data_IF_435291525354
#
_entry.id   IF_435291525354
#
_cell.length_a   1.000
_cell.length_b   1.000
_cell.length_c   1.000
_cell.angle_alpha   90.00
_cell.angle_beta   90.00
_cell.angle_gamma   90.00
#
_symmetry.space_group_name_H-M   'P 1'
#
loop_
_entity.id
_entity.type
_entity.pdbx_description
1 polymer ?
#
# COMPACT_ATOMS: atom_id res chain seq x y z
N UNK A 1 27.81 -14.31 63.17
CA UNK A 1 28.22 -14.16 61.97
C UNK A 1 26.79 -14.15 61.06
N UNK A 2 26.80 -13.17 59.98
CA UNK A 2 25.70 -12.93 59.55
C UNK A 2 26.11 -13.17 57.89
N UNK A 3 25.70 -13.82 57.42
CA UNK A 3 25.95 -14.24 55.78
C UNK A 3 25.32 -13.32 55.12
N UNK A 4 25.83 -12.63 54.30
CA UNK A 4 24.95 -11.70 53.10
C UNK A 4 24.88 -12.79 51.86
N UNK A 5 24.11 -12.62 51.66
CA UNK A 5 23.68 -13.38 50.26
C UNK A 5 23.32 -12.08 49.24
N UNK A 6 24.68 -12.16 48.33
CA UNK A 6 24.17 -11.26 47.16
C UNK A 6 23.57 -12.22 46.17
N UNK A 7 22.21 -11.76 45.93
CA UNK A 7 21.66 -12.24 44.79
C UNK A 7 21.93 -11.55 43.33
N UNK A 8 22.66 -11.53 42.71
CA UNK A 8 23.22 -11.14 41.56
C UNK A 8 22.16 -11.30 40.12
N UNK A 9 21.19 -9.97 40.04
CA UNK A 9 20.63 -9.65 39.00
C UNK A 9 21.08 -9.93 37.93
N UNK A 10 21.42 -11.12 36.68
CA UNK A 10 22.15 -10.72 35.45
C UNK A 10 20.70 -10.18 34.98
N UNK A 11 20.87 -8.81 34.72
CA UNK A 11 19.82 -8.41 33.52
C UNK A 11 20.37 -8.64 32.31
N UNK A 12 19.28 -10.12 31.42
CA UNK A 12 19.62 -10.25 30.33
C UNK A 12 18.86 -9.23 29.33
N UNK A 13 19.81 -8.42 28.98
CA UNK A 13 20.19 -7.12 27.56
C UNK A 13 19.28 -7.94 26.36
N UNK A 14 17.80 -7.77 26.49
CA UNK A 14 17.21 -8.12 25.42
C UNK A 14 18.20 -7.66 23.85
N UNK A 15 18.52 -8.39 23.44
CA UNK A 15 19.19 -8.56 21.98
C UNK A 15 18.10 -7.67 21.34
N UNK A 16 18.08 -6.99 20.90
CA UNK A 16 17.06 -6.48 20.09
C UNK A 16 17.69 -6.79 18.46
N UNK A 17 16.59 -8.03 17.98
CA UNK A 17 17.13 -8.65 16.83
C UNK A 17 16.93 -7.82 15.99
N UNK A 18 17.60 -8.00 14.69
CA UNK A 18 17.49 -6.78 13.11
C UNK A 18 15.82 -7.20 13.20
N UNK A 19 15.84 -6.33 12.76
CA UNK A 19 14.06 -6.40 12.06
C UNK A 19 14.63 -6.80 10.42
N UNK A 20 13.45 -7.84 9.85
CA UNK A 20 13.46 -8.68 8.95
C UNK A 20 13.39 -7.98 8.19
N UNK A 21 13.16 -7.90 6.89
CA UNK A 21 13.46 -6.91 5.25
C UNK A 21 11.90 -6.95 5.29
N UNK A 22 11.68 -5.40 4.98
CA UNK A 22 10.25 -5.54 4.24
C UNK A 22 10.59 -4.12 2.74
N UNK A 23 10.15 -5.02 1.80
CA UNK A 23 10.67 -5.04 0.65
C UNK A 23 9.76 -3.96 -0.61
N UNK A 24 8.78 -4.06 -0.17
CA UNK A 24 6.87 -3.32 -0.92
C UNK A 24 6.23 -3.63 -0.51
N UNK A 25 5.29 -2.81 -1.33
CA UNK A 25 3.90 -3.72 -1.53
C UNK A 25 2.84 -5.00 -1.74
N UNK A 26 2.67 -5.39 -1.10
CA UNK A 26 2.08 -7.15 -1.14
C UNK A 26 0.67 -6.57 -2.41
N UNK A 27 -0.52 -6.15 -1.69
CA UNK A 27 -1.51 -5.69 -1.79
C UNK A 27 -2.34 -4.66 -1.25
N UNK A 28 -3.29 -4.55 -1.93
CA UNK A 28 -4.42 -3.49 -1.23
C UNK A 28 -5.66 -4.16 -1.67
N UNK A 29 -6.70 -4.07 -0.62
CA UNK A 29 -7.73 -4.74 -0.19
C UNK A 29 -9.18 -4.01 0.05
N UNK A 30 -10.09 -4.06 -0.73
CA UNK A 30 -11.02 -2.69 -0.74
C UNK A 30 -12.11 -3.54 -0.43
N UNK A 31 -13.42 -2.94 -0.09
CA UNK A 31 -15.05 -3.59 -0.31
C UNK A 31 -15.79 -2.90 -1.92
N UNK A 32 -16.25 -3.37 -1.98
CA UNK A 32 -17.24 -2.96 -2.91
C UNK A 32 -19.46 -3.36 -2.92
N UNK A 33 -19.80 -2.61 -3.06
CA UNK A 33 -20.89 -2.35 -3.01
C UNK A 33 -21.14 -2.36 -3.97
N UNK A 34 -20.70 -2.79 -5.79
CA UNK A 34 -21.20 -2.71 -6.40
C UNK A 34 -20.01 -3.98 -7.44
N UNK A 35 -20.56 -5.55 -7.26
CA UNK A 35 -19.31 -5.71 -7.44
C UNK A 35 -19.41 -6.30 -9.05
N UNK A 36 -20.72 -6.15 -9.90
CA UNK A 36 -20.68 -5.90 -11.59
C UNK A 36 -19.85 -4.99 -11.60
N UNK A 37 -19.47 -3.74 -11.56
CA UNK A 37 -18.81 -2.81 -11.53
C UNK A 37 -17.62 -2.69 -11.21
N UNK A 38 -17.39 -3.70 -10.09
CA UNK A 38 -15.71 -3.83 -9.70
C UNK A 38 -15.19 -4.83 -10.76
N UNK A 39 -16.05 -5.80 -11.43
CA UNK A 39 -15.49 -6.73 -12.29
C UNK A 39 -15.24 -5.88 -13.72
N UNK A 40 -15.95 -4.79 -14.01
CA UNK A 40 -16.27 -4.34 -15.48
C UNK A 40 -14.36 -3.26 -14.99
N UNK A 41 -14.55 -2.68 -13.82
CA UNK A 41 -13.29 -1.92 -13.62
C UNK A 41 -12.20 -2.73 -13.73
N UNK A 42 -12.07 -3.71 -12.54
CA UNK A 42 -10.58 -3.70 -12.52
C UNK A 42 -10.75 -5.37 -13.08
N UNK A 43 -10.96 -5.96 -13.92
CA UNK A 43 -11.41 -7.22 -15.23
C UNK A 43 -11.31 -6.38 -16.38
N UNK A 44 -12.13 -5.76 -16.95
CA UNK A 44 -12.07 -5.25 -18.26
C UNK A 44 -11.37 -3.98 -18.44
N UNK A 45 -11.40 -3.07 -17.65
CA UNK A 45 -10.85 -1.57 -18.10
C UNK A 45 -9.58 -1.41 -17.34
N UNK A 46 -9.50 -2.24 -16.88
CA UNK A 46 -7.75 -2.45 -16.00
C UNK A 46 -6.83 -3.38 -16.51
N UNK A 47 -7.70 -4.27 -17.22
CA UNK A 47 -6.89 -5.62 -17.76
C UNK A 47 -6.74 -7.07 -17.02
N UNK A 48 -6.96 -7.00 -15.62
CA UNK A 48 -6.33 -7.86 -14.83
C UNK A 48 -7.25 -9.39 -15.07
N UNK A 49 -6.62 -9.99 -14.81
CA UNK A 49 -7.60 -11.86 -14.67
C UNK A 49 -7.74 -12.00 -13.40
N UNK A 50 -9.07 -12.21 -13.10
CA UNK A 50 -9.66 -12.46 -11.41
C UNK A 50 -9.37 -13.79 -11.38
N UNK A 51 -9.11 -14.23 -10.28
CA UNK A 51 -8.89 -15.13 -9.74
C UNK A 51 -10.03 -14.89 -8.27
N UNK A 52 -10.15 -15.74 -7.60
CA UNK A 52 -11.15 -16.07 -6.45
C UNK A 52 -10.79 -17.24 -5.49
N UNK A 53 -10.69 -16.75 -4.19
CA UNK A 53 -10.27 -17.39 -3.24
C UNK A 53 -10.72 -17.03 -1.51
N UNK A 54 -11.68 -18.26 -1.21
CA UNK A 54 -12.68 -18.63 0.25
C UNK A 54 -12.47 -17.01 -0.01
N UNK A 55 -13.69 -16.50 -1.06
CA UNK A 55 -14.59 -15.49 -1.48
C UNK A 55 -14.03 -13.96 -1.39
N UNK A 56 -12.99 -13.66 -1.75
CA UNK A 56 -12.13 -12.80 -2.00
C UNK A 56 -11.52 -12.98 -3.68
N UNK A 57 -12.01 -12.18 -3.79
CA UNK A 57 -11.69 -11.50 -5.80
C UNK A 57 -9.99 -11.01 -5.51
N UNK A 58 -9.26 -11.81 -6.45
CA UNK A 58 -8.24 -11.56 -6.65
C UNK A 58 -7.66 -11.09 -7.59
N UNK A 59 -7.16 -9.63 -8.51
CA UNK A 59 -6.39 -9.47 -9.32
C UNK A 59 -5.18 -9.67 -9.47
N UNK A 60 -3.96 -9.93 -9.94
CA UNK A 60 -2.56 -10.25 -9.61
C UNK A 60 -2.20 -9.28 -10.86
N UNK A 61 -1.28 -8.60 -10.11
CA UNK A 61 -0.33 -7.57 -11.16
C UNK A 61 0.93 -7.90 -11.79
N UNK A 62 1.56 -8.84 -10.60
CA UNK A 62 2.12 -9.63 -10.76
C UNK A 62 2.19 -10.88 -9.72
N UNK A 63 3.25 -11.61 -9.91
CA UNK A 63 4.02 -12.89 -9.29
C UNK A 63 3.75 -12.49 -7.82
N UNK A 64 4.27 -11.28 -7.46
CA UNK A 64 4.58 -10.62 -6.21
C UNK A 64 3.23 -9.57 -5.73
N UNK A 65 2.33 -9.25 -6.55
CA UNK A 65 1.99 -8.26 -6.07
C UNK A 65 0.00 -8.04 -6.65
N UNK A 66 -0.81 -7.81 -5.82
CA UNK A 66 -2.41 -8.06 -6.59
C UNK A 66 -3.19 -6.84 -6.07
N UNK A 67 -4.33 -7.03 -6.02
CA UNK A 67 -5.65 -6.27 -5.47
C UNK A 67 -6.73 -7.34 -5.00
N UNK A 68 -7.42 -7.06 -4.11
CA UNK A 68 -8.38 -7.75 -3.53
C UNK A 68 -9.64 -7.02 -3.18
N UNK A 69 -10.66 -7.75 -3.82
CA UNK A 69 -11.65 -6.81 -3.92
C UNK A 69 -12.86 -8.11 -2.92
N UNK A 70 -12.80 -7.26 -1.86
CA UNK A 70 -14.20 -8.05 -0.79
C UNK A 70 -15.49 -7.59 -1.32
N UNK A 71 -16.51 -8.95 -1.50
CA UNK A 71 -17.62 -8.66 -1.79
C UNK A 71 -18.93 -8.41 -0.71
N UNK A 72 -18.51 -8.70 0.46
CA UNK A 72 -19.05 -8.49 1.72
C UNK A 72 -19.37 -7.17 2.11
N UNK A 73 -20.23 -6.92 2.38
CA UNK A 73 -20.58 -5.45 2.95
C UNK A 73 -19.73 -4.94 4.23
N UNK A 74 -19.03 -3.80 3.43
CA UNK A 74 -18.19 -3.14 4.55
C UNK A 74 -18.76 -2.90 5.87
N UNK A 75 -17.44 -2.59 7.11
CA UNK A 75 -18.24 -2.64 8.86
C UNK A 75 -18.57 -1.16 8.82
N UNK A 76 -19.80 -1.02 9.11
CA UNK A 76 -20.79 0.48 9.76
C UNK A 76 -20.21 1.35 9.81
N UNK A 77 -18.67 1.26 9.04
CA UNK A 77 -17.73 3.02 9.21
C UNK A 77 -18.59 3.68 7.68
N UNK A 78 -18.40 4.96 8.58
CA UNK A 78 -19.21 5.89 6.93
C UNK A 78 -18.00 5.87 6.32
N UNK A 79 -18.64 5.44 4.97
CA UNK A 79 -17.25 5.34 3.49
C UNK A 79 -16.07 4.91 3.65
N UNK A 80 -15.84 3.58 4.51
CA UNK A 80 -14.97 3.21 4.71
C UNK A 80 -14.78 1.91 3.39
N UNK A 81 -13.40 2.03 2.35
CA UNK A 81 -13.54 1.35 1.45
C UNK A 81 -12.26 0.08 1.23
N UNK A 82 -11.63 0.68 1.90
CA UNK A 82 -10.27 0.42 2.15
C UNK A 82 -10.36 -0.24 3.58
N UNK A 83 -9.89 -1.85 3.18
CA UNK A 83 -10.18 -2.71 3.99
C UNK A 83 -8.81 -3.21 4.95
N UNK A 84 -7.40 -3.35 3.80
CA UNK A 84 -6.31 -3.51 4.01
C UNK A 84 -5.08 -3.26 3.17
N UNK A 85 -4.17 -2.59 4.29
CA UNK A 85 -3.09 -2.37 3.32
C UNK A 85 -2.00 -3.72 3.53
N UNK A 86 -0.83 -4.30 2.25
CA UNK A 86 -0.10 -5.27 2.97
C UNK A 86 1.24 -4.86 1.90
N UNK A 87 2.26 -5.59 3.07
CA UNK A 87 3.41 -5.48 2.71
C UNK A 87 4.58 -6.87 2.40
N UNK A 88 5.90 -6.84 1.56
CA UNK A 88 5.91 -7.89 1.21
C UNK A 88 7.03 -8.35 2.60
N UNK A 89 7.55 -9.00 3.13
CA UNK A 89 8.65 -9.45 4.07
C UNK A 89 9.36 -10.43 3.50
N UNK A 90 10.52 -10.52 3.48
CA UNK A 90 11.24 -11.75 3.52
C UNK A 90 11.38 -13.08 4.68
N UNK A 91 10.97 -12.85 5.87
CA UNK A 91 10.99 -13.05 7.01
C UNK A 91 9.35 -12.91 7.72
N UNK A 92 8.24 -13.60 7.28
CA UNK A 92 7.51 -13.23 8.26
C UNK A 92 6.88 -13.37 9.84
N UNK A 93 7.75 -14.36 10.00
CA UNK A 93 7.63 -15.56 11.28
C UNK A 93 8.78 -14.37 12.45
N UNK A 94 9.51 -14.13 11.77
CA UNK A 94 10.63 -13.33 12.76
C UNK A 94 10.55 -11.59 12.40
N UNK A 95 9.34 -11.22 11.59
CA UNK A 95 8.89 -10.03 11.90
C UNK A 95 7.82 -9.58 12.83
N UNK A 96 7.31 -10.95 13.05
CA UNK A 96 6.17 -10.98 13.99
C UNK A 96 6.38 -11.02 15.40
N UNK A 97 7.76 -11.95 16.02
CA UNK A 97 8.31 -11.66 16.63
C UNK A 97 9.20 -10.44 17.40
N UNK A 98 9.41 -9.49 16.01
CA UNK A 98 10.06 -8.20 16.28
C UNK A 98 9.07 -7.31 16.36
N UNK A 99 7.77 -7.38 16.01
CA UNK A 99 7.07 -6.76 16.17
C UNK A 99 6.57 -6.34 17.73
N UNK A 100 5.95 -8.06 18.26
CA UNK A 100 6.13 -8.35 19.76
C UNK A 100 6.84 -7.92 20.49
N UNK A 101 8.09 -8.10 20.22
CA UNK A 101 8.98 -7.53 21.40
C UNK A 101 9.15 -5.80 21.31
N UNK A 102 8.51 -5.49 20.13
CA UNK A 102 7.92 -3.58 20.21
C UNK A 102 7.04 -3.53 20.75
N UNK A 103 6.49 -4.25 21.81
CA UNK A 103 4.87 -4.33 22.17
C UNK A 103 3.90 -4.08 20.79
N UNK A 104 3.88 -4.65 19.75
CA UNK A 104 2.45 -4.69 19.09
C UNK A 104 2.25 -6.27 19.04
N UNK A 105 1.14 -6.43 19.08
CA UNK A 105 0.78 -7.75 19.25
C UNK A 105 -0.27 -7.63 17.75
N UNK A 106 0.41 -8.95 17.62
CA UNK A 106 -0.62 -9.66 15.68
C UNK A 106 -2.28 -9.54 15.83
N UNK A 107 -2.96 -9.16 15.49
CA UNK A 107 -4.51 -9.08 15.04
C UNK A 107 -4.76 -10.29 14.74
N UNK A 108 -4.12 -10.77 13.93
CA UNK A 108 -4.01 -12.42 13.11
C UNK A 108 -2.34 -13.03 13.23
N UNK A 109 -2.64 -13.67 13.94
CA UNK A 109 -0.65 -14.83 14.27
C UNK A 109 -0.71 -15.42 12.49
N UNK A 110 0.66 -15.25 12.60
CA UNK A 110 1.18 -16.11 11.73
C UNK A 110 0.97 -17.26 10.96
N UNK A 111 -0.07 -17.16 10.18
CA UNK A 111 -0.78 -18.64 9.18
C UNK A 111 -0.59 -18.45 7.41
N UNK A 112 0.12 -19.32 6.84
CA UNK A 112 0.56 -19.70 5.80
C UNK A 112 1.29 -18.65 5.29
N UNK A 113 2.15 -17.64 5.56
CA UNK A 113 2.95 -17.03 5.42
C UNK A 113 2.68 -15.59 5.87
N UNK A 114 1.19 -15.53 5.88
CA UNK A 114 0.77 -14.19 6.33
C UNK A 114 0.65 -13.99 7.94
N UNK A 115 0.75 -12.83 8.54
CA UNK A 115 0.38 -11.97 10.14
C UNK A 115 -0.49 -10.90 9.39
N UNK A 116 -1.15 -10.25 10.44
CA UNK A 116 -1.90 -9.05 10.31
C UNK A 116 -1.69 -8.13 11.74
N UNK A 117 -1.49 -6.56 11.97
CA UNK A 117 -1.46 -5.83 12.96
C UNK A 117 -2.51 -4.55 12.67
N UNK A 118 -2.65 -3.91 13.84
CA UNK A 118 -3.00 -2.47 13.24
C UNK A 118 -1.93 -1.59 14.25
N UNK A 119 -2.33 -0.14 12.85
CA UNK A 119 -1.32 0.62 13.09
C UNK A 119 -2.09 1.74 14.12
N UNK A 120 -1.55 2.79 14.61
CA UNK A 120 -1.95 3.53 15.69
C UNK A 120 -3.73 4.60 15.33
N UNK A 121 -3.52 4.08 14.13
CA UNK A 121 -5.18 4.49 13.87
C UNK A 121 -6.80 3.31 13.32
N UNK A 122 -5.84 2.48 13.43
CA UNK A 122 -6.83 1.13 13.38
C UNK A 122 -6.27 0.70 12.45
N UNK A 123 -5.91 0.90 11.23
CA UNK A 123 -5.69 0.40 9.81
C UNK A 123 -5.44 -1.01 9.65
N UNK A 124 -6.13 -2.01 9.16
CA UNK A 124 -5.33 -3.32 9.32
C UNK A 124 -3.83 -3.33 8.05
N UNK A 125 -3.11 -3.40 8.53
CA UNK A 125 -1.67 -3.72 7.90
C UNK A 125 -1.32 -5.34 7.90
N UNK A 126 -1.32 -6.02 6.77
CA UNK A 126 -0.84 -7.33 6.47
C UNK A 126 0.57 -7.71 5.97
N UNK A 127 1.42 -8.41 6.49
CA UNK A 127 2.77 -8.93 6.18
C UNK A 127 2.50 -10.25 5.68
N UNK A 128 3.13 -10.15 4.69
CA UNK A 128 3.62 -11.53 3.47
C UNK A 128 4.52 -11.92 3.09
N UNK A 129 4.94 -12.91 3.94
CA UNK A 129 6.06 -13.76 3.00
C UNK A 129 6.13 -14.13 1.77
N UNK A 130 7.01 -13.20 1.45
CA UNK A 130 7.48 -13.36 -0.31
C UNK A 130 7.51 -14.76 -0.80
N UNK A 131 6.55 -14.81 -1.84
CA UNK A 131 6.21 -15.83 -2.72
C UNK A 131 5.83 -17.30 -1.82
N UNK A 132 4.74 -16.49 -0.53
CA UNK A 132 3.58 -17.53 0.29
C UNK A 132 2.68 -17.65 -0.84
N UNK A 133 2.17 -16.51 -1.12
CA UNK A 133 0.52 -16.55 -1.99
C UNK A 133 1.35 -17.36 -3.17
N UNK A 134 0.59 -18.61 -3.43
CA UNK A 134 0.78 -19.74 -4.56
C UNK A 134 -0.31 -19.56 -5.29
N UNK A 135 -1.56 -18.79 -5.39
CA UNK A 135 -2.48 -18.24 -6.19
C UNK A 135 -2.20 -17.62 -6.86
N UNK A 136 -1.57 -16.48 -6.41
CA UNK A 136 -0.51 -15.52 -7.27
C UNK A 136 0.22 -15.51 -8.22
N UNK A 137 1.23 -15.95 -7.59
CA UNK A 137 2.59 -16.70 -7.82
C UNK A 137 2.30 -17.29 -9.24
N UNK A 138 1.34 -18.64 -9.16
CA UNK A 138 1.23 -19.37 -10.49
C UNK A 138 0.06 -18.97 -11.11
N UNK A 139 -0.47 -17.60 -10.97
CA UNK A 139 -1.97 -16.79 -11.78
C UNK A 139 -1.26 -16.96 -13.27
N UNK A 140 -2.01 -16.92 -14.26
CA UNK A 140 -1.95 -16.98 -15.83
C UNK A 140 -1.79 -15.47 -16.21
N UNK A 141 -0.86 -14.87 -17.17
CA UNK A 141 -0.45 -13.76 -17.52
C UNK A 141 -2.19 -13.05 -17.50
N UNK A 142 -2.02 -11.36 -17.43
CA UNK A 142 -3.01 -10.51 -17.72
C UNK A 142 -2.64 -9.77 -18.94
N UNK A 143 -2.62 -10.49 -20.21
CA UNK A 143 -2.06 -9.30 -21.59
C UNK A 143 -2.43 -8.16 -21.81
N UNK A 144 -3.70 -7.62 -21.12
CA UNK A 144 -4.19 -6.39 -21.08
C UNK A 144 -4.18 -5.35 -20.15
N UNK A 145 -3.15 -6.12 -19.13
CA UNK A 145 -3.13 -5.49 -18.23
C UNK A 145 -2.49 -4.06 -18.61
N UNK A 146 -3.21 -2.76 -17.69
CA UNK A 146 -2.58 -1.37 -18.16
C UNK A 146 -1.35 -1.00 -17.59
N UNK A 147 -1.05 -1.87 -16.34
CA UNK A 147 0.16 -1.74 -15.52
C UNK A 147 0.70 -3.15 -15.43
N UNK A 148 1.98 -3.22 -14.69
CA UNK A 148 2.38 -5.05 -14.12
C UNK A 148 3.03 -4.47 -12.64
N UNK A 149 2.92 -3.61 -12.16
CA UNK A 149 3.68 -2.54 -11.28
C UNK A 149 3.02 -1.89 -10.03
N UNK A 150 2.68 -2.28 -9.07
CA UNK A 150 2.08 -1.27 -7.75
C UNK A 150 2.87 -0.77 -6.82
N UNK A 151 3.23 0.40 -6.97
CA UNK A 151 4.33 1.04 -6.39
C UNK A 151 4.33 1.52 -5.01
N UNK A 152 3.18 2.20 -4.44
CA UNK A 152 2.20 3.06 -3.45
C UNK A 152 0.81 2.54 -3.34
N UNK A 153 0.63 2.23 -1.66
CA UNK A 153 -0.46 2.36 -1.74
C UNK A 153 -0.76 3.83 -0.29
N UNK A 154 -1.86 4.45 -0.31
CA UNK A 154 -2.13 5.55 0.66
C UNK A 154 -3.01 5.37 1.01
N UNK A 155 -3.32 6.01 2.46
CA UNK A 155 -4.60 6.25 3.10
C UNK A 155 -4.62 7.27 4.60
N UNK A 156 -5.99 8.08 4.67
CA UNK A 156 -5.86 8.80 5.71
C UNK A 156 -5.30 8.86 6.68
N UNK A 157 -4.59 9.90 7.08
CA UNK A 157 -3.45 9.38 8.43
C UNK A 157 -3.79 11.23 9.14
N UNK A 158 -4.56 11.21 10.54
CA UNK A 158 -4.74 12.16 11.09
C UNK A 158 -3.92 12.98 12.23
N UNK A 159 -3.09 11.77 13.09
CA UNK A 159 -2.04 11.83 13.59
C UNK A 159 -0.47 11.65 13.14
N UNK A 160 0.19 12.18 12.26
CA UNK A 160 1.49 11.63 11.50
C UNK A 160 2.12 11.10 12.47
N UNK A 161 2.29 12.25 14.07
CA UNK A 161 3.50 11.42 15.21
C UNK A 161 3.13 10.25 15.84
N UNK A 162 1.93 9.56 15.85
CA UNK A 162 1.59 8.42 16.46
C UNK A 162 1.93 7.49 15.11
N UNK A 163 1.64 7.79 14.02
CA UNK A 163 2.07 7.07 12.62
C UNK A 163 3.45 6.92 12.38
N UNK A 164 4.43 8.05 12.19
CA UNK A 164 5.73 7.94 12.27
C UNK A 164 6.14 6.66 13.16
N UNK A 165 5.89 7.13 14.83
CA UNK A 165 6.43 6.45 15.58
C UNK A 165 6.08 4.95 15.71
N UNK A 166 5.17 4.42 14.72
CA UNK A 166 5.00 2.55 14.16
C UNK A 166 6.01 2.29 12.59
N UNK A 167 5.28 3.52 12.06
CA UNK A 167 6.00 2.97 10.70
C UNK A 167 7.30 3.58 10.52
N UNK A 168 7.87 4.48 10.70
CA UNK A 168 9.51 4.78 10.61
C UNK A 168 10.43 4.19 11.77
N UNK A 169 9.77 4.97 13.24
CA UNK A 169 10.51 4.22 14.20
C UNK A 169 11.00 2.83 14.79
N UNK A 170 9.89 1.83 14.47
CA UNK A 170 10.10 0.73 14.76
C UNK A 170 9.67 -0.29 13.05
N UNK A 171 9.01 0.48 12.04
CA UNK A 171 9.45 -0.56 11.32
C UNK A 171 10.29 -0.06 10.02
N UNK A 172 10.84 1.42 10.22
CA UNK A 172 11.97 1.56 9.85
C UNK A 172 11.98 2.21 8.23
N UNK A 173 10.50 2.92 8.13
CA UNK A 173 10.17 3.38 6.85
C UNK A 173 10.91 4.60 6.64
N UNK A 174 11.16 5.14 5.46
CA UNK A 174 12.17 6.22 5.38
C UNK A 174 11.76 6.86 4.55
N UNK A 175 11.37 8.49 4.59
CA UNK A 175 11.19 9.95 4.39
C UNK A 175 11.51 9.76 2.60
N UNK A 176 10.60 10.06 1.49
CA UNK A 176 10.57 9.95 0.20
C UNK A 176 10.48 11.04 -0.16
N UNK A 177 9.35 11.47 -0.21
CA UNK A 177 8.83 13.02 -0.61
C UNK A 177 7.49 13.85 0.23
N UNK A 178 7.19 14.90 0.31
CA UNK A 178 6.04 15.30 1.05
C UNK A 178 5.92 17.22 0.38
N UNK A 179 4.46 17.36 0.27
CA UNK A 179 4.23 18.21 -0.65
C UNK A 179 2.62 18.54 -0.21
N UNK A 180 2.15 19.11 -0.76
CA UNK A 180 0.63 19.95 -0.38
C UNK A 180 -0.16 20.40 -1.90
N UNK A 181 -1.28 20.62 -1.45
CA UNK A 181 -2.24 21.46 -2.38
C UNK A 181 -1.77 22.99 -2.98
N UNK A 182 -1.03 23.53 -1.52
CA UNK A 182 0.32 24.79 -1.56
C UNK A 182 1.07 24.65 -1.49
N UNK A 183 2.14 25.03 -1.37
CA UNK A 183 4.02 24.62 -1.20
C UNK A 183 3.89 25.10 0.06
N UNK A 184 3.44 25.77 0.85
CA UNK A 184 3.30 26.34 2.48
C UNK A 184 2.40 24.79 3.40
N UNK A 185 2.07 24.06 2.48
CA UNK A 185 1.13 22.83 3.29
C UNK A 185 1.25 21.75 2.94
N UNK A 186 1.79 20.72 4.25
CA UNK A 186 1.96 19.30 3.74
C UNK A 186 0.39 18.62 3.94
N UNK A 187 0.05 18.06 2.65
CA UNK A 187 -1.26 16.97 2.47
C UNK A 187 -0.96 15.67 2.45
N UNK A 188 0.62 15.54 1.94
CA UNK A 188 1.00 14.04 0.80
C UNK A 188 2.40 14.29 1.65
N UNK A 189 2.79 12.83 2.19
CA UNK A 189 3.71 12.63 2.75
C UNK A 189 4.18 10.63 2.75
N UNK A 190 5.16 10.81 1.60
CA UNK A 190 5.46 9.52 1.41
C UNK A 190 6.55 9.41 2.49
N UNK A 191 6.74 7.72 2.61
CA UNK A 191 7.25 7.11 3.15
C UNK A 191 7.71 5.53 2.40
N UNK A 192 9.08 5.72 2.01
CA UNK A 192 9.53 4.32 1.19
C UNK A 192 9.51 3.46 2.20
N UNK A 193 8.74 1.93 1.79
CA UNK A 193 9.70 0.77 2.81
C UNK A 193 11.10 0.33 3.04
N UNK A 194 11.36 0.02 4.15
CA UNK A 194 12.80 0.15 4.69
C UNK A 194 13.85 -0.65 3.25
N UNK A 195 13.41 -1.48 3.00
CA UNK A 195 14.31 -2.52 1.93
C UNK A 195 13.84 -2.56 0.56
N UNK A 196 13.15 -1.00 0.04
CA UNK A 196 12.93 -1.37 -1.22
C UNK A 196 12.59 0.20 -1.73
N UNK A 197 11.41 0.29 -2.76
CA UNK A 197 11.24 1.71 -3.20
C UNK A 197 9.68 1.96 -3.44
N UNK A 198 8.99 1.26 -3.25
CA UNK A 198 7.96 1.54 -2.82
C UNK A 198 7.23 2.32 -1.50
N UNK A 199 6.21 2.94 -1.29
CA UNK A 199 6.18 3.84 -0.81
C UNK A 199 4.89 3.76 0.12
N UNK A 200 4.40 3.67 1.27
CA UNK A 200 3.45 4.34 1.87
C UNK A 200 3.13 5.67 1.68
N UNK A 201 2.06 6.32 1.43
CA UNK A 201 1.27 7.85 1.21
C UNK A 201 0.25 8.20 2.49
N UNK A 202 0.85 9.16 3.28
CA UNK A 202 0.21 9.91 4.09
C UNK A 202 -0.84 10.70 3.37
N UNK A 203 -2.18 10.32 4.00
CA UNK A 203 -3.28 11.43 2.89
C UNK A 203 -3.60 12.27 4.84
N UNK A 204 -2.81 13.86 4.85
CA UNK A 204 -3.25 14.43 5.70
C UNK A 204 -4.18 15.60 5.49
N UNK A 205 -4.73 16.31 6.53
CA UNK A 205 -5.26 17.22 6.63
C UNK A 205 -6.71 16.75 5.84
N UNK A 206 -7.02 15.71 6.17
CA UNK A 206 -8.83 15.42 5.76
C UNK A 206 -9.54 15.64 6.40
N UNK A 207 -10.62 16.07 6.22
CA UNK A 207 -12.07 16.22 7.13
C UNK A 207 -12.52 14.72 8.16
N UNK A 208 -12.27 14.93 9.21
CA UNK A 208 -12.79 13.94 10.19
C UNK A 208 -13.88 13.09 9.65
N UNK A 209 -15.17 13.73 8.92
CA UNK A 209 -16.29 12.98 8.67
C UNK A 209 -16.17 13.39 6.99
N UNK A 210 -15.02 12.67 6.00
CA UNK A 210 -15.04 12.52 5.11
C UNK A 210 -16.55 11.78 4.07
N UNK A 211 -16.69 12.61 2.64
CA UNK A 211 -17.86 12.26 1.72
C UNK A 211 -16.93 10.57 1.52
N UNK A 212 -17.59 9.86 0.47
CA UNK A 212 -17.05 8.54 0.12
C UNK A 212 -16.34 9.29 -0.58
N UNK A 213 -16.73 9.96 -1.77
CA UNK A 213 -15.65 10.71 -2.70
C UNK A 213 -14.30 10.97 -2.39
N UNK A 214 -14.67 11.58 -1.09
CA UNK A 214 -13.16 11.91 -0.39
C UNK A 214 -12.36 10.72 0.48
N UNK A 215 -13.00 10.12 0.75
CA UNK A 215 -12.50 8.83 1.13
C UNK A 215 -11.86 8.00 0.31
N UNK A 216 -12.57 7.85 -0.91
CA UNK A 216 -11.97 7.27 -1.71
C UNK A 216 -10.91 7.62 -2.52
N UNK A 217 -10.77 9.14 -2.83
CA UNK A 217 -9.58 9.64 -3.41
C UNK A 217 -8.71 10.00 -2.35
N UNK A 218 -8.40 9.71 -1.34
CA UNK A 218 -7.35 9.23 -0.23
C UNK A 218 -6.90 7.98 -0.14
N UNK A 219 -7.88 7.50 0.16
CA UNK A 219 -7.84 5.88 0.31
C UNK A 219 -7.92 5.04 -0.93
N UNK A 220 -6.29 4.70 -1.63
CA UNK A 220 -5.92 4.60 -2.80
C UNK A 220 -4.76 3.90 -2.82
N UNK A 221 -4.46 3.30 -4.07
CA UNK A 221 -3.54 2.76 -4.29
C UNK A 221 -2.81 3.37 -6.12
N UNK A 222 -1.73 2.88 -6.04
CA UNK A 222 -1.16 3.43 -7.63
C UNK A 222 -0.15 2.19 -8.28
N UNK A 223 -0.37 2.49 -9.54
CA UNK A 223 0.29 1.65 -10.39
C UNK A 223 1.12 2.23 -11.19
N UNK A 224 2.14 1.81 -11.04
CA UNK A 224 3.56 2.23 -12.02
C UNK A 224 3.47 1.89 -13.55
N UNK A 225 4.05 3.22 -14.07
CA UNK A 225 4.39 2.75 -15.61
C UNK A 225 5.35 3.69 -16.36
N UNK A 226 5.89 2.78 -17.44
CA UNK A 226 7.46 3.68 -17.88
C UNK A 226 6.91 4.80 -18.05
N UNK A 227 5.52 4.84 -18.85
CA UNK A 227 5.36 5.91 -20.17
C UNK A 227 3.41 6.03 -19.73
N UNK A 228 2.90 7.22 -19.63
CA UNK A 228 1.78 7.19 -19.59
C UNK A 228 0.92 7.09 -20.51
N UNK A 229 1.57 7.77 -21.81
CA UNK A 229 1.41 7.22 -23.05
C UNK A 229 0.67 6.02 -23.56
N UNK A 230 1.73 4.58 -22.83
CA UNK A 230 1.59 3.38 -22.78
C UNK A 230 0.34 3.04 -22.09
N UNK A 231 -0.38 3.44 -21.01
CA UNK A 231 -1.37 3.57 -20.20
C UNK A 231 -2.39 3.77 -20.94
N UNK A 232 -2.48 4.99 -21.40
CA UNK A 232 -3.71 5.27 -22.01
C UNK A 232 -4.17 4.66 -22.81
N UNK A 233 -3.07 3.99 -24.02
CA UNK A 233 -3.35 3.24 -25.50
C UNK A 233 -4.04 2.48 -24.97
N UNK A 234 -3.56 1.19 -24.24
CA UNK A 234 -4.35 0.16 -23.04
C UNK A 234 -5.10 0.50 -22.57
N UNK A 235 -5.98 1.53 -21.73
CA UNK A 235 -6.35 1.56 -21.35
C UNK A 235 -8.05 1.54 -22.83
N UNK A 236 -7.27 2.37 -23.98
CA UNK A 236 -8.26 2.91 -24.71
C UNK A 236 -8.49 1.21 -25.55
N UNK A 237 -7.76 0.43 -25.64
CA UNK A 237 -8.03 -1.26 -26.73
C UNK A 237 -8.81 -1.56 -25.33
N UNK A 238 -8.36 -1.48 -23.78
CA UNK A 238 -9.86 -2.40 -22.98
C UNK A 238 -10.93 -1.10 -23.25
N UNK A 239 -11.58 -0.34 -24.04
CA UNK A 239 -12.62 0.33 -23.82
C UNK A 239 -12.73 1.48 -22.56
N UNK A 240 -11.70 1.58 -22.20
CA UNK A 240 -11.91 2.80 -21.20
C UNK A 240 -13.06 3.73 -21.20
N UNK A 241 -14.25 4.15 -20.61
CA UNK A 241 -14.80 5.19 -20.71
C UNK A 241 -15.02 6.07 -20.04
N UNK A 242 -15.17 7.54 -20.68
CA UNK A 242 -14.72 8.70 -19.70
C UNK A 242 -14.08 9.48 -20.01
N UNK A 243 -13.58 10.81 -19.64
CA UNK A 243 -12.92 11.58 -19.74
C UNK A 243 -11.51 11.34 -19.05
N UNK A 244 -11.97 10.83 -18.01
CA UNK A 244 -10.23 10.21 -16.86
C UNK A 244 -9.63 8.96 -17.65
N UNK A 245 -9.86 8.39 -18.70
CA UNK A 245 -8.96 7.30 -19.33
C UNK A 245 -7.87 7.91 -20.07
N UNK A 246 -8.27 9.60 -20.23
CA UNK A 246 -6.85 10.01 -21.18
C UNK A 246 -6.39 11.14 -20.72
N UNK A 247 -6.90 11.81 -19.32
CA UNK A 247 -6.67 12.98 -18.45
C UNK A 247 -5.63 12.76 -17.74
N UNK A 248 -4.59 12.38 -18.36
CA UNK A 248 -2.98 13.14 -17.56
C UNK A 248 -3.18 14.48 -17.06
N UNK A 249 -2.15 14.52 -15.91
CA UNK A 249 -1.04 15.79 -15.47
C UNK A 249 -0.45 15.47 -15.02
N UNK A 250 0.78 16.66 -14.61
CA UNK A 250 2.01 16.48 -14.03
C UNK A 250 1.32 16.96 -12.34
N UNK A 251 1.55 16.02 -11.70
CA UNK A 251 1.63 15.97 -9.95
C UNK A 251 2.51 16.57 -9.56
N UNK A 252 2.16 17.24 -8.08
CA UNK A 252 2.94 17.96 -7.44
C UNK A 252 4.33 17.71 -7.30
N UNK A 253 4.06 16.07 -6.83
CA UNK A 253 5.40 15.89 -7.18
C UNK A 253 6.41 15.49 -8.38
N UNK A 254 5.87 15.96 -9.50
CA UNK A 254 6.79 16.17 -10.80
C UNK A 254 6.45 14.97 -11.89
N UNK A 255 5.51 13.86 -11.27
CA UNK A 255 5.31 12.81 -11.95
C UNK A 255 3.93 12.61 -12.86
N UNK A 256 4.16 12.22 -13.82
CA UNK A 256 2.80 12.38 -14.83
C UNK A 256 2.14 11.14 -13.94
N UNK A 257 0.89 11.42 -13.99
CA UNK A 257 -0.14 10.86 -12.99
C UNK A 257 -1.41 10.94 -13.94
N UNK A 258 -2.48 9.88 -14.10
CA UNK A 258 -3.71 9.50 -14.12
C UNK A 258 -4.32 8.78 -12.97
N UNK A 259 -5.63 9.42 -12.89
CA UNK A 259 -6.64 8.73 -11.68
C UNK A 259 -7.73 8.44 -12.27
N UNK A 260 -8.14 7.24 -12.25
CA UNK A 260 -9.80 6.40 -12.29
C UNK A 260 -10.20 6.17 -11.37
N UNK A 261 -11.39 5.72 -11.27
CA UNK A 261 -12.19 5.89 -9.98
C UNK A 261 -13.00 4.51 -10.49
N UNK A 262 -12.82 3.48 -9.09
CA UNK A 262 -14.06 2.54 -8.91
C UNK A 262 -15.44 2.42 -9.16
N UNK A 263 -16.16 1.74 -8.95
CA UNK A 263 -18.03 2.20 -8.55
C UNK A 263 -17.60 2.82 -7.59
N UNK A 264 -17.03 2.46 -6.61
CA UNK A 264 -17.47 3.24 -5.02
C UNK A 264 -16.80 3.44 -4.85
N UNK A 265 -15.82 4.91 -5.78
CA UNK A 265 -15.28 6.16 -5.36
C UNK A 265 -13.37 5.62 -5.21
N UNK A 266 -12.95 4.57 -5.15
CA UNK A 266 -11.93 4.34 -4.38
C UNK A 266 -10.61 4.63 -6.45
N UNK A 267 -9.77 5.36 -5.28
CA UNK A 267 -8.87 6.38 -6.68
C UNK A 267 -7.61 4.79 -7.25
N UNK A 268 -8.00 4.52 -8.30
CA UNK A 268 -6.77 3.68 -8.99
C UNK A 268 -5.76 4.73 -9.53
N UNK A 269 -4.86 5.29 -8.64
CA UNK A 269 -3.75 6.07 -9.77
C UNK A 269 -2.42 5.60 -10.57
N UNK A 270 -2.36 5.68 -11.86
CA UNK A 270 -1.26 5.11 -12.69
C UNK A 270 -0.05 7.07 -12.30
N UNK A 271 1.08 6.20 -12.14
CA UNK A 271 2.12 7.38 -12.02
C UNK A 271 3.42 6.58 -13.00
N UNK A 272 4.08 7.66 -13.67
CA UNK A 272 5.16 7.28 -14.07
C UNK A 272 6.55 7.26 -12.78
N UNK A 273 7.17 5.86 -13.34
CA UNK A 273 7.87 5.87 -12.25
C UNK A 273 8.55 7.14 -11.97
N UNK A 274 9.42 7.94 -12.89
CA UNK A 274 10.47 8.91 -12.76
C UNK A 274 9.40 10.28 -12.39
N UNK A 275 9.36 11.41 -11.83
CA UNK A 275 9.53 12.76 -12.71
C UNK A 275 9.87 13.26 -13.87
N UNK A 276 9.16 13.47 -14.12
CA UNK A 276 8.94 14.45 -15.07
C UNK A 276 9.41 15.94 -15.30
N UNK A 277 9.40 16.50 -14.14
CA UNK A 277 9.42 17.99 -13.54
C UNK A 277 10.22 17.79 -12.39
N UNK A 278 10.76 18.88 -11.89
CA UNK A 278 11.32 18.95 -10.26
C UNK A 278 9.69 19.22 -9.65
N UNK A 279 9.83 18.35 -7.97
CA UNK A 279 9.01 18.15 -7.73
C UNK A 279 8.48 20.02 -6.62
N UNK A 280 7.58 19.93 -6.30
CA UNK A 280 7.38 20.88 -5.51
C UNK A 280 7.24 20.40 -3.78
N UNK A 281 7.80 21.40 -3.18
CA UNK A 281 7.33 21.15 -1.57
C UNK A 281 8.90 21.21 -0.68
N UNK A 282 9.23 19.39 -2.00
CA UNK A 282 10.67 18.45 -0.87
C UNK A 282 11.39 17.95 -2.25
N UNK A 283 12.68 17.97 -2.05
CA UNK A 283 13.38 17.36 -3.05
C UNK A 283 12.98 15.20 -2.39
N UNK A 284 13.11 14.67 -3.77
CA UNK A 284 13.23 13.21 -3.52
C UNK A 284 14.17 13.09 -2.38
N UNK A 285 14.58 11.70 -1.56
CA UNK A 285 15.52 11.69 -0.66
C UNK A 285 15.65 9.77 -1.13
N UNK A 286 14.74 9.89 -2.00
CA UNK A 286 15.03 7.80 -1.91
C UNK A 286 15.07 7.65 -3.72
N UNK A 287 15.32 6.23 -4.10
CA UNK A 287 15.28 6.01 -5.06
C UNK A 287 14.29 5.65 -5.43
N UNK A 288 13.76 6.18 -6.71
CA UNK A 288 12.09 6.06 -7.61
C UNK A 288 12.40 4.12 -8.13
N UNK A 289 10.97 4.03 -7.46
CA UNK A 289 10.87 2.69 -8.26
C UNK A 289 10.61 2.29 -9.44
N UNK A 290 11.07 1.63 -9.97
CA UNK A 290 11.09 0.49 -11.69
C UNK A 290 10.34 -0.28 -12.00
N UNK A 291 10.24 -0.86 -13.21
CA UNK A 291 9.13 -1.89 -14.02
C UNK A 291 9.98 -3.17 -13.26
N UNK A 292 10.73 -3.51 -12.32
CA UNK A 292 10.99 -4.98 -11.42
C UNK A 292 11.04 -4.39 -10.34
N UNK A 293 10.53 -5.44 -9.49
CA UNK A 293 10.01 -5.47 -8.08
C UNK A 293 11.19 -5.47 -7.55
N UNK A 294 11.77 -4.92 -6.06
CA UNK A 294 12.70 -4.66 -5.51
C UNK A 294 13.10 -6.17 -4.79
N UNK A 295 14.09 -6.97 -5.05
CA UNK A 295 14.30 -8.23 -4.26
C UNK A 295 15.18 -8.34 -3.42
#
# INVERSE_FOLDING_TARGET
VLAVVLASFASLGAQTSKRPAITGVAFARFYTTDPAGAQKFYGDTLGYKRLESKGVWIYPVNPSQWIEILTSPPPPKPNLRMAAVAFTTRNAAGLERYLAAHGITAESPLKAGEFSVRDPEGNLVIFVQHGSNKVVAKAPPSPNATSKRMIHVGFIVRDAAKEDAFWRDVLGFRPYWHGGKTDSRTDYQSIQVPDGTDWLEYMLNVSPTPTLQQAGVMDHFSLGVAHMADAVAQLEKNKCEGPNCTKSQVGRDGKVQLNLFDPDRTRVEFMEFTPAKEPCCSPFVGKHPGPEEDK
#
